data_IF_007766295426
#
_entry.id   IF_007766295426
#
_cell.length_a   1.000
_cell.length_b   1.000
_cell.length_c   1.000
_cell.angle_alpha   90.00
_cell.angle_beta   90.00
_cell.angle_gamma   90.00
#
_symmetry.space_group_name_H-M   'P 1'
#
loop_
_entity.id
_entity.type
_entity.pdbx_description
1 polymer ?
#
# COMPACT_ATOMS: atom_id res chain seq x y z
N UNK A 1 -7.90 -23.51 3.03
CA UNK A 1 -8.02 -22.73 3.83
C UNK A 1 -7.96 -21.40 2.81
N UNK A 2 -9.12 -20.62 2.87
CA UNK A 2 -9.23 -19.67 1.75
C UNK A 2 -8.63 -18.33 2.53
N UNK A 3 -7.70 -17.85 1.97
CA UNK A 3 -7.27 -15.93 1.57
C UNK A 3 -7.55 -15.54 2.55
N UNK A 4 -7.11 -15.75 4.11
CA UNK A 4 -7.44 -14.69 5.04
C UNK A 4 -6.29 -13.69 5.37
N UNK A 5 -4.98 -13.80 4.88
CA UNK A 5 -3.73 -13.13 4.92
C UNK A 5 -3.90 -11.60 4.63
N UNK A 6 -4.34 -11.62 3.36
CA UNK A 6 -4.21 -10.64 2.53
C UNK A 6 -5.71 -9.84 2.90
N UNK A 7 -6.79 -10.15 3.09
CA UNK A 7 -7.95 -9.68 3.38
C UNK A 7 -7.52 -9.09 4.84
N UNK A 8 -7.24 -9.96 5.88
CA UNK A 8 -6.75 -9.39 7.52
C UNK A 8 -5.81 -8.07 7.47
N UNK A 9 -4.35 -8.07 5.95
CA UNK A 9 -3.52 -7.18 6.42
C UNK A 9 -4.17 -5.52 5.49
N UNK A 10 -4.65 -5.77 4.70
CA UNK A 10 -5.80 -4.75 4.23
C UNK A 10 -6.03 -3.48 5.73
N UNK A 11 -6.73 -4.12 6.60
CA UNK A 11 -6.90 -3.33 7.95
C UNK A 11 -5.15 -2.65 8.21
N UNK A 12 -4.72 -2.53 7.95
CA UNK A 12 -3.06 -1.77 7.90
C UNK A 12 -3.57 -0.55 7.12
N UNK A 13 -4.14 -0.38 6.07
CA UNK A 13 -4.43 1.12 5.43
C UNK A 13 -5.70 1.95 6.40
N UNK A 14 -6.43 1.42 7.60
CA UNK A 14 -7.33 1.86 8.38
C UNK A 14 -6.04 2.62 9.46
N UNK A 15 -5.38 2.12 9.55
CA UNK A 15 -4.16 2.62 10.61
C UNK A 15 -3.49 3.87 9.87
N UNK A 16 -3.26 3.28 8.54
CA UNK A 16 -2.61 4.96 7.44
C UNK A 16 -3.95 5.85 7.55
N UNK A 17 -4.78 5.50 7.34
CA UNK A 17 -6.31 6.60 7.49
C UNK A 17 -6.37 7.06 8.81
N UNK A 18 -6.07 6.45 10.01
CA UNK A 18 -6.20 7.07 11.08
C UNK A 18 -4.93 8.19 11.45
N UNK A 19 -3.59 7.87 10.90
CA UNK A 19 -2.63 8.51 11.23
C UNK A 19 -2.64 9.66 10.41
N UNK A 20 -3.58 9.36 9.12
CA UNK A 20 -3.18 10.89 8.17
C UNK A 20 -4.35 11.93 8.68
N UNK A 21 -5.64 10.87 9.34
CA UNK A 21 -6.31 12.16 10.26
C UNK A 21 -5.86 13.09 11.25
N UNK A 22 -4.75 12.18 12.08
CA UNK A 22 -4.36 12.58 13.14
C UNK A 22 -3.40 14.18 12.76
N UNK A 23 -2.41 13.62 11.93
CA UNK A 23 -2.18 14.90 11.25
C UNK A 23 -2.56 15.54 10.26
N UNK A 24 -3.51 15.59 10.60
CA UNK A 24 -4.42 16.64 9.12
C UNK A 24 -4.44 16.61 7.99
N UNK A 25 -3.65 15.04 7.56
CA UNK A 25 -4.05 15.18 5.96
C UNK A 25 -5.03 14.69 5.60
N UNK A 26 -6.36 15.12 5.51
CA UNK A 26 -7.56 14.39 5.10
C UNK A 26 -7.72 13.94 4.05
N UNK A 27 -6.69 14.52 2.80
CA UNK A 27 -7.02 13.86 1.44
C UNK A 27 -6.79 12.40 1.46
N UNK A 28 -5.66 12.01 2.65
CA UNK A 28 -4.90 11.12 2.06
C UNK A 28 -5.55 10.00 3.58
N UNK A 29 -5.95 10.48 4.24
CA UNK A 29 -6.68 9.84 5.13
C UNK A 29 -8.09 8.89 4.44
N UNK A 30 -8.95 10.19 3.85
CA UNK A 30 -9.87 9.42 2.89
C UNK A 30 -9.50 8.81 2.00
N UNK A 31 -8.21 8.68 0.90
CA UNK A 31 -7.77 8.08 0.40
C UNK A 31 -7.80 6.22 0.76
N UNK A 32 -6.87 6.33 2.24
CA UNK A 32 -6.64 5.18 2.64
C UNK A 32 -7.70 4.43 2.85
N UNK A 33 -8.70 4.88 3.77
CA UNK A 33 -9.65 4.28 3.98
C UNK A 33 -10.69 3.76 3.04
N UNK A 34 -10.98 4.90 1.87
CA UNK A 34 -11.43 3.84 0.62
C UNK A 34 -10.59 2.53 0.07
N UNK A 35 -9.14 2.98 0.01
CA UNK A 35 -8.18 1.89 -0.50
C UNK A 35 -8.78 0.27 0.47
N UNK A 36 -8.93 1.01 1.96
CA UNK A 36 -9.20 -0.29 2.85
C UNK A 36 -11.15 -0.80 2.45
N UNK A 37 -11.55 0.07 1.86
CA UNK A 37 -12.67 -0.58 1.65
C UNK A 37 -13.44 -1.42 0.22
N UNK A 38 -12.34 -1.06 -0.07
CA UNK A 38 -12.48 -0.94 -1.67
C UNK A 38 -11.56 -2.85 -2.07
N UNK A 39 -10.34 -3.06 -1.03
CA UNK A 39 -9.37 -4.38 -0.73
C UNK A 39 -10.30 -5.07 -0.36
N UNK A 40 -11.38 -4.77 0.46
CA UNK A 40 -12.20 -5.51 1.36
C UNK A 40 -12.74 -6.18 0.17
N UNK A 41 -14.11 -5.51 -0.06
CA UNK A 41 -14.57 -5.64 -1.27
C UNK A 41 -14.62 -6.39 -2.78
N UNK A 42 -12.88 -6.12 -3.00
CA UNK A 42 -12.60 -7.14 -3.72
C UNK A 42 -12.10 -8.86 -3.74
N UNK A 43 -12.05 -8.70 -2.19
CA UNK A 43 -11.75 -9.69 -1.86
C UNK A 43 -12.80 -10.92 -1.68
N UNK A 44 -13.77 -9.73 -1.35
CA UNK A 44 -15.02 -10.79 -0.84
C UNK A 44 -15.83 -10.83 -2.04
N UNK A 45 -15.86 -10.16 -3.32
CA UNK A 45 -16.44 -10.05 -4.53
C UNK A 45 -15.20 -9.90 -5.82
N UNK A 46 -14.35 -10.86 -6.61
CA UNK A 46 -13.83 -11.08 -7.34
C UNK A 46 -14.66 -10.66 -8.17
N UNK A 47 -14.22 -9.46 -8.96
CA UNK A 47 -14.91 -8.62 -10.35
C UNK A 47 -14.01 -8.05 -10.70
N UNK A 48 -13.57 -7.88 -11.89
CA UNK A 48 -12.81 -6.82 -13.00
C UNK A 48 -12.95 -5.79 -12.53
N UNK A 49 -14.32 -4.80 -12.19
CA UNK A 49 -14.71 -3.94 -11.49
C UNK A 49 -14.11 -3.63 -10.08
N UNK A 50 -14.32 -4.42 -9.35
CA UNK A 50 -13.73 -3.99 -7.97
C UNK A 50 -12.12 -4.11 -8.23
N UNK A 51 -11.71 -5.00 -8.77
CA UNK A 51 -9.90 -5.12 -9.14
C UNK A 51 -9.45 -3.91 -9.79
N UNK A 52 -10.30 -3.52 -10.58
CA UNK A 52 -9.83 -2.03 -11.25
C UNK A 52 -9.66 -1.05 -9.94
N UNK A 53 -11.13 -0.91 -9.59
CA UNK A 53 -11.34 0.37 -8.51
C UNK A 53 -10.45 -0.09 -7.68
N UNK A 54 -10.24 -1.08 -6.78
CA UNK A 54 -8.79 -1.13 -5.89
C UNK A 54 -7.50 -0.63 -6.10
N UNK A 55 -7.36 -1.00 -7.34
CA UNK A 55 -5.82 -0.32 -8.62
C UNK A 55 -5.89 0.66 -8.23
N UNK A 56 -7.06 1.79 -8.97
CA UNK A 56 -7.53 3.08 -9.38
C UNK A 56 -6.56 4.01 -7.65
N UNK A 57 -7.07 3.61 -6.72
CA UNK A 57 -6.73 3.83 -5.34
C UNK A 57 -5.58 3.47 -4.73
N UNK A 58 -4.60 2.53 -4.80
CA UNK A 58 -3.94 2.68 -4.92
C UNK A 58 -2.71 3.56 -5.82
N UNK A 59 -2.93 3.60 -7.03
CA UNK A 59 -2.35 4.61 -7.91
C UNK A 59 -2.51 5.94 -7.07
N UNK A 60 -3.62 6.44 -6.96
CA UNK A 60 -4.00 7.81 -6.35
C UNK A 60 -2.82 8.01 -5.27
N UNK A 61 -3.23 7.01 -4.35
CA UNK A 61 -2.25 7.37 -2.66
C UNK A 61 -0.35 7.43 -3.19
N UNK A 62 0.02 6.31 -4.48
CA UNK A 62 0.80 6.25 -4.98
C UNK A 62 1.40 7.96 -5.56
N UNK A 63 0.84 8.65 -6.45
CA UNK A 63 0.84 9.90 -6.66
C UNK A 63 0.79 11.08 -5.39
N UNK A 64 -0.29 10.45 -4.98
CA UNK A 64 -0.31 11.84 -3.68
C UNK A 64 0.85 11.63 -2.67
N UNK A 65 0.88 10.24 -2.23
CA UNK A 65 2.31 10.32 -1.87
C UNK A 65 3.59 10.83 -1.87
N UNK A 66 3.71 10.70 -3.21
CA UNK A 66 5.13 11.13 -4.24
C UNK A 66 4.84 12.63 -3.90
N UNK A 67 3.73 13.13 -4.46
CA UNK A 67 3.72 15.04 -4.00
C UNK A 67 4.04 15.18 -2.20
N UNK A 68 3.50 14.65 -1.79
CA UNK A 68 3.24 15.16 -0.46
C UNK A 68 5.05 14.77 0.08
N UNK A 69 5.45 13.93 0.27
CA UNK A 69 6.77 13.43 0.54
C UNK A 69 8.13 14.58 -0.45
N UNK A 70 7.74 15.11 -1.83
CA UNK A 70 8.47 15.71 -2.42
C UNK A 70 8.33 17.26 -1.63
N UNK A 71 7.24 17.35 -1.62
CA UNK A 71 6.53 19.39 -0.95
C UNK A 71 7.56 18.79 0.42
N UNK A 72 7.70 17.72 0.94
CA UNK A 72 8.49 17.40 2.75
C UNK A 72 9.51 17.83 2.29
N UNK A 73 10.41 16.93 1.60
CA UNK A 73 11.63 16.48 1.39
C UNK A 73 12.60 17.54 1.70
N UNK A 74 12.46 18.76 1.79
CA UNK A 74 13.51 19.78 2.22
C UNK A 74 13.99 20.04 3.71
N UNK A 75 12.87 19.67 4.43
CA UNK A 75 12.96 19.43 6.10
C UNK A 75 13.04 18.14 6.76
N UNK A 76 12.53 17.15 5.89
CA UNK A 76 12.61 15.53 6.06
C UNK A 76 14.17 15.43 6.64
N UNK A 77 14.53 14.42 7.48
CA UNK A 77 16.40 14.23 7.74
C UNK A 77 16.34 12.87 6.92
N UNK A 78 17.65 12.68 5.96
CA UNK A 78 18.33 12.22 5.46
C UNK A 78 18.34 10.62 5.53
N UNK A 79 18.06 10.34 6.60
CA UNK A 79 18.08 8.57 6.72
C UNK A 79 16.25 8.46 6.61
N UNK A 80 14.94 9.20 6.79
CA UNK A 80 13.80 8.91 6.87
C UNK A 80 13.28 8.87 5.47
N UNK A 81 14.29 10.17 4.70
CA UNK A 81 13.96 10.09 3.40
C UNK A 81 14.65 8.96 2.89
N UNK A 82 15.75 8.12 3.18
CA UNK A 82 16.35 7.32 2.42
C UNK A 82 15.07 5.52 2.44
N UNK A 83 14.73 5.62 3.98
CA UNK A 83 13.76 4.84 4.23
C UNK A 83 12.62 4.62 3.57
N UNK A 84 12.10 5.65 3.04
CA UNK A 84 10.79 6.35 2.59
C UNK A 84 10.99 5.55 0.77
N UNK A 85 12.51 6.06 0.43
CA UNK A 85 12.38 5.72 -1.05
C UNK A 85 13.23 4.37 -1.04
N UNK A 86 13.42 4.08 -0.03
CA UNK A 86 13.51 2.21 0.00
C UNK A 86 12.53 1.32 0.09
N UNK A 87 11.53 1.88 0.60
CA UNK A 87 9.79 1.08 0.92
C UNK A 87 9.31 1.18 -0.38
N UNK A 88 9.45 2.54 -1.11
CA UNK A 88 9.35 2.11 -2.89
C UNK A 88 9.42 1.35 -3.49
N UNK A 89 10.38 1.54 -3.37
CA UNK A 89 11.38 0.66 -4.64
C UNK A 89 11.48 -0.97 -4.29
N UNK A 90 11.13 -1.41 -2.71
CA UNK A 90 10.54 -2.48 -2.31
C UNK A 90 9.56 -3.07 -3.12
N UNK A 91 8.75 -1.76 -2.77
CA UNK A 91 7.10 -2.53 -3.59
C UNK A 91 6.99 -2.69 -4.56
N UNK A 92 7.70 -1.56 -5.76
CA UNK A 92 7.95 -1.78 -6.75
C UNK A 92 8.53 -2.74 -8.00
N UNK A 93 9.67 -3.55 -6.49
CA UNK A 93 10.72 -4.56 -6.95
C UNK A 93 9.37 -6.12 -6.45
N UNK A 94 9.16 -6.04 -5.24
CA UNK A 94 8.28 -7.75 -5.24
C UNK A 94 7.21 -7.42 -6.06
N UNK A 95 6.58 -6.28 -6.41
CA UNK A 95 5.63 -6.60 -7.40
C UNK A 95 5.63 -6.75 -9.53
N UNK A 96 6.89 -5.83 -9.95
CA UNK A 96 6.96 -6.32 -10.87
C UNK A 96 7.70 -7.18 -11.04
N UNK A 97 8.93 -7.28 -10.17
CA UNK A 97 9.93 -8.51 -10.63
C UNK A 97 9.22 -9.97 -10.56
N UNK A 98 8.25 -10.17 -9.25
CA UNK A 98 6.89 -11.04 -9.51
C UNK A 98 6.62 -11.43 -10.64
N UNK A 99 5.97 -10.13 -11.02
CA UNK A 99 4.59 -10.33 -12.21
C UNK A 99 5.57 -10.93 -13.45
N UNK A 100 6.58 -10.32 -13.65
CA UNK A 100 7.62 -10.60 -15.07
C UNK A 100 8.52 -12.40 -14.89
N UNK A 101 8.91 -12.74 -13.38
CA UNK A 101 9.27 -14.31 -12.98
C UNK A 101 8.42 -14.76 -12.83
N UNK A 102 7.03 -15.15 -12.53
CA UNK A 102 5.83 -15.71 -12.03
C UNK A 102 6.09 -15.90 -10.60
N UNK A 103 6.75 -14.84 -9.98
CA UNK A 103 6.98 -15.24 -8.08
C UNK A 103 6.38 -13.79 -7.67
N UNK A 104 6.37 -14.63 -6.38
CA UNK A 104 6.15 -13.86 -5.21
C UNK A 104 4.58 -13.96 -4.77
N UNK A 105 4.02 -12.22 -4.90
CA UNK A 105 2.55 -12.29 -5.84
C UNK A 105 1.69 -12.83 -6.77
N UNK A 106 2.77 -13.60 -7.61
CA UNK A 106 2.16 -14.15 -8.73
C UNK A 106 2.88 -15.22 -8.51
N UNK A 107 3.41 -15.84 -7.37
CA UNK A 107 3.46 -17.39 -7.91
C UNK A 107 2.16 -18.75 -7.88
N UNK A 108 2.46 -20.09 -8.11
CA UNK A 108 1.72 -20.71 -8.04
C UNK A 108 1.39 -21.34 -7.07
N UNK A 109 1.79 -21.05 -5.82
CA UNK A 109 1.79 -21.55 -4.71
C UNK A 109 0.78 -19.90 -3.59
N UNK A 110 -0.44 -20.43 -3.68
CA UNK A 110 -1.61 -19.53 -3.51
C UNK A 110 -1.34 -18.99 -1.90
N UNK A 111 -0.70 -19.27 -1.25
CA UNK A 111 -0.21 -18.76 0.23
C UNK A 111 1.01 -17.92 0.12
N UNK A 112 1.73 -18.59 -0.99
CA UNK A 112 3.34 -18.02 -0.66
C UNK A 112 2.51 -16.52 -1.67
N UNK A 113 1.62 -16.39 -2.87
CA UNK A 113 1.62 -15.46 -3.04
C UNK A 113 0.53 -14.51 -2.48
N UNK A 114 -0.39 -14.80 -1.47
CA UNK A 114 -1.23 -14.28 -0.35
C UNK A 114 0.10 -13.45 0.37
N UNK A 115 0.89 -14.63 0.88
CA UNK A 115 2.12 -13.82 1.80
C UNK A 115 2.76 -12.32 1.48
N UNK A 116 3.63 -12.33 -0.01
CA UNK A 116 3.99 -11.26 -0.17
C UNK A 116 3.28 -10.51 -0.43
N UNK A 117 2.09 -10.84 -0.90
CA UNK A 117 0.62 -9.54 -1.28
C UNK A 117 0.85 -9.04 0.34
N UNK A 118 0.26 -9.13 0.85
CA UNK A 118 0.76 -9.10 2.42
C UNK A 118 1.17 -8.27 3.14
N UNK A 119 2.60 -8.76 2.64
CA UNK A 119 4.17 -8.07 2.82
C UNK A 119 4.08 -6.80 1.81
N UNK A 120 3.96 -6.67 1.30
CA UNK A 120 3.53 -5.48 -0.06
C UNK A 120 2.42 -4.21 0.82
N UNK A 121 1.76 -4.62 1.81
CA UNK A 121 0.79 -3.99 2.45
C UNK A 121 1.49 -3.21 3.65
N UNK A 122 1.95 -3.95 4.08
CA UNK A 122 2.95 -4.08 5.22
C UNK A 122 4.34 -2.65 4.85
N UNK A 123 5.01 -3.17 3.80
CA UNK A 123 5.99 -1.93 3.41
C UNK A 123 5.82 -0.99 2.65
N UNK A 124 4.46 -0.95 1.80
CA UNK A 124 3.35 -0.02 1.31
C UNK A 124 3.34 1.26 2.21
N UNK A 125 2.61 0.88 3.49
CA UNK A 125 1.73 1.17 5.41
C UNK A 125 3.04 1.92 5.81
N UNK A 126 4.33 1.03 5.92
CA UNK A 126 5.76 1.84 6.61
C UNK A 126 5.81 2.97 6.16
N UNK A 127 6.35 3.20 4.44
CA UNK A 127 6.74 4.28 3.58
C UNK A 127 5.43 5.28 3.88
N UNK A 128 4.61 5.04 3.65
CA UNK A 128 3.16 6.18 3.89
C UNK A 128 3.13 6.88 4.84
N UNK A 129 3.27 6.16 6.05
CA UNK A 129 3.49 6.21 7.95
C UNK A 129 4.34 7.06 7.74
N UNK A 130 5.82 7.17 7.36
CA UNK A 130 7.22 7.70 7.56
C UNK A 130 6.96 9.40 7.04
N UNK A 131 5.87 9.04 5.87
CA UNK A 131 5.98 10.50 4.53
C UNK A 131 4.83 11.24 5.70
N UNK A 132 3.93 10.86 6.53
CA UNK A 132 2.98 11.34 7.42
C UNK A 132 3.58 12.27 8.85
N UNK A 133 4.57 11.46 9.54
CA UNK A 133 5.14 11.44 10.43
C UNK A 133 6.03 12.23 10.37
N UNK A 134 6.77 12.42 9.53
CA UNK A 134 8.02 13.79 9.37
C UNK A 134 8.03 14.51 8.87
#
# INVERSE_FOLDING_TARGET
>A
MERKITLLSSFIFLTNSFIAAHFNYMLYSVLFFILFLTSILFRLNKNIFTYTLDKLFVYAIILYGGYMFYMKYPSIHTLISFLIISTFFSVVFIYEYGYLTKQYCFDNDSVLSETYHALLHIISSIGHSLIMIS
#
